data_IF_076298297548
#
_entry.id   IF_076298297548
#
_cell.length_a   1.000
_cell.length_b   1.000
_cell.length_c   1.000
_cell.angle_alpha   90.00
_cell.angle_beta   90.00
_cell.angle_gamma   90.00
#
_symmetry.space_group_name_H-M   'P 1'
#
loop_
_entity.id
_entity.type
_entity.pdbx_description
1 polymer ?
#
# COMPACT_ATOMS: atom_id res chain seq x y z
N UNK A 1 33.57 -10.25 4.20
CA UNK A 1 33.05 -8.82 3.60
C UNK A 1 31.48 -8.65 4.38
N UNK A 2 30.85 -9.74 4.54
CA UNK A 2 29.46 -9.24 4.78
C UNK A 2 29.32 -8.97 5.90
N UNK A 3 29.98 -9.59 6.73
CA UNK A 3 30.33 -9.91 8.35
C UNK A 3 30.80 -8.79 8.70
N UNK A 4 31.49 -8.03 8.23
CA UNK A 4 32.06 -6.79 8.89
C UNK A 4 30.36 -5.62 8.64
N UNK A 5 30.32 -5.92 7.50
CA UNK A 5 28.91 -4.43 7.62
C UNK A 5 27.89 -4.90 8.75
N UNK A 6 27.80 -5.80 9.06
CA UNK A 6 26.90 -6.80 10.23
C UNK A 6 27.50 -5.97 11.58
N UNK A 7 28.82 -6.36 11.46
CA UNK A 7 29.56 -5.70 13.11
C UNK A 7 29.59 -3.86 12.94
N UNK A 8 29.75 -3.19 11.27
CA UNK A 8 29.72 -1.70 11.73
C UNK A 8 28.51 -1.63 11.96
N UNK A 9 27.43 -2.07 11.47
CA UNK A 9 25.76 -1.56 11.82
C UNK A 9 25.42 -2.25 13.43
N UNK A 10 26.29 -2.76 13.67
CA UNK A 10 25.61 -3.22 15.23
C UNK A 10 26.62 -2.39 16.15
N UNK A 11 27.62 -1.63 15.35
CA UNK A 11 28.55 -0.63 15.97
C UNK A 11 27.95 0.63 16.25
N UNK A 12 27.20 0.87 15.23
CA UNK A 12 26.57 2.26 15.01
C UNK A 12 25.51 2.16 15.97
N UNK A 13 24.84 1.10 15.87
CA UNK A 13 23.58 1.32 16.92
C UNK A 13 23.97 1.22 18.34
N UNK A 14 25.96 0.87 18.68
CA UNK A 14 26.37 1.30 19.79
C UNK A 14 27.02 2.28 20.28
N UNK A 15 26.79 3.29 19.18
CA UNK A 15 27.56 4.65 19.63
C UNK A 15 27.03 5.64 19.70
N UNK A 16 25.42 5.25 19.20
CA UNK A 16 24.47 6.13 19.43
C UNK A 16 24.07 5.73 21.06
N UNK A 17 25.08 5.80 22.11
CA UNK A 17 25.00 5.37 23.33
C UNK A 17 24.70 6.69 24.66
N UNK A 18 24.01 7.71 24.39
CA UNK A 18 23.25 8.55 25.12
C UNK A 18 21.93 8.43 24.74
N UNK A 19 21.31 7.98 23.78
CA UNK A 19 19.62 7.65 23.56
C UNK A 19 19.12 6.83 24.74
N UNK A 20 18.54 6.87 25.20
CA UNK A 20 17.47 5.56 26.41
C UNK A 20 17.63 4.57 25.45
N UNK A 21 17.79 2.99 25.73
CA UNK A 21 17.27 2.01 25.17
C UNK A 21 16.05 1.97 24.95
N UNK A 22 14.85 2.73 25.65
CA UNK A 22 13.85 3.03 25.33
C UNK A 22 13.09 4.13 24.30
N UNK A 23 14.10 4.61 24.25
CA UNK A 23 14.03 6.15 22.45
C UNK A 23 13.85 5.14 21.09
N UNK A 24 14.81 4.27 21.43
CA UNK A 24 15.00 3.67 19.69
C UNK A 24 14.25 2.83 19.78
N UNK A 25 14.02 1.70 21.09
CA UNK A 25 12.73 1.11 21.29
C UNK A 25 11.35 2.06 20.40
N UNK A 26 11.09 2.85 21.06
CA UNK A 26 9.98 4.40 20.88
C UNK A 26 9.89 3.97 19.37
N UNK A 27 11.09 4.49 18.86
CA UNK A 27 11.33 4.72 17.14
C UNK A 27 10.95 3.45 15.87
N UNK A 28 11.36 2.28 16.66
CA UNK A 28 11.10 0.82 15.81
C UNK A 28 9.60 0.58 15.74
N UNK A 29 9.05 0.95 17.00
CA UNK A 29 7.25 0.83 17.64
C UNK A 29 6.77 1.39 16.66
N UNK A 30 7.11 2.67 16.51
CA UNK A 30 6.57 3.55 15.57
C UNK A 30 6.54 3.46 14.11
N UNK A 31 7.50 3.39 13.54
CA UNK A 31 7.76 2.78 12.44
C UNK A 31 6.95 1.87 11.60
N UNK A 32 6.90 0.23 12.87
CA UNK A 32 6.63 -0.62 12.44
C UNK A 32 4.73 -0.42 12.73
N UNK A 33 4.49 0.59 13.30
CA UNK A 33 2.58 0.59 13.89
C UNK A 33 2.01 1.59 12.12
N UNK A 34 3.19 2.76 11.86
CA UNK A 34 2.90 3.20 10.79
C UNK A 34 2.70 2.04 9.11
N UNK A 35 3.73 1.54 9.35
CA UNK A 35 3.76 0.02 8.40
C UNK A 35 2.46 -0.33 8.14
N UNK A 36 2.30 -0.63 9.47
CA UNK A 36 0.77 -1.47 9.59
C UNK A 36 -0.56 -0.50 9.63
N UNK A 37 -0.35 0.32 9.63
CA UNK A 37 -1.79 1.27 9.01
C UNK A 37 -1.51 1.00 7.91
N UNK A 38 -0.37 1.82 6.66
CA UNK A 38 -0.39 1.94 5.77
C UNK A 38 -0.90 0.46 5.00
N UNK A 39 -0.66 -0.76 5.49
CA UNK A 39 -0.65 -1.94 4.83
C UNK A 39 -2.05 -1.98 5.24
N UNK A 40 -2.92 -1.53 5.85
CA UNK A 40 -4.35 -2.16 6.47
C UNK A 40 -5.31 -1.06 5.52
N UNK A 41 -5.07 0.08 5.29
CA UNK A 41 -5.44 1.06 3.92
C UNK A 41 -5.21 0.47 2.80
N UNK A 42 -4.17 0.55 2.56
CA UNK A 42 -4.09 -0.54 0.80
C UNK A 42 -4.86 -0.86 0.68
N UNK A 43 -4.80 -2.59 1.88
CA UNK A 43 -5.57 -3.52 1.64
C UNK A 43 -7.17 -3.67 1.62
N UNK A 44 -7.27 -2.77 2.10
CA UNK A 44 -9.03 -2.40 2.31
C UNK A 44 -9.29 -1.49 1.07
N UNK A 45 -8.79 -0.32 0.62
CA UNK A 45 -8.78 -0.23 -0.91
C UNK A 45 -9.14 -1.34 -1.37
N UNK A 46 -7.55 -1.75 -2.04
CA UNK A 46 -7.87 -3.13 -3.00
C UNK A 46 -8.87 -4.03 -2.86
N UNK A 47 -9.76 -3.99 -1.73
CA UNK A 47 -11.29 -4.78 -1.67
C UNK A 47 -11.91 -4.29 -1.84
N UNK A 48 -12.05 -2.67 -1.83
CA UNK A 48 -13.20 -2.07 -1.97
C UNK A 48 -13.34 -2.11 -3.56
N UNK A 49 -12.43 -1.85 -4.03
CA UNK A 49 -11.73 -1.67 -5.90
C UNK A 49 -12.11 -3.36 -6.31
N UNK A 50 -11.78 -4.40 -6.21
CA UNK A 50 -12.30 -5.72 -6.32
C UNK A 50 -13.86 -6.22 -6.57
N UNK A 51 -14.15 -5.75 -4.98
CA UNK A 51 -15.34 -5.74 -4.98
C UNK A 51 -16.40 -5.05 -6.26
N UNK A 52 -15.77 -3.99 -6.28
CA UNK A 52 -16.70 -3.34 -7.59
C UNK A 52 -16.36 -3.78 -8.92
N UNK A 53 -15.40 -4.41 -9.22
CA UNK A 53 -15.01 -5.22 -10.42
C UNK A 53 -15.89 -6.16 -10.19
N UNK A 54 -16.12 -7.57 -8.98
CA UNK A 54 -16.69 -8.26 -9.17
C UNK A 54 -18.16 -8.22 -9.10
N UNK A 55 -18.96 -7.01 -8.98
CA UNK A 55 -20.37 -6.87 -9.27
C UNK A 55 -20.54 -6.56 -10.25
N UNK A 56 -19.52 -5.89 -11.17
CA UNK A 56 -20.24 -5.98 -12.20
C UNK A 56 -20.16 -6.97 -13.13
N UNK A 57 -18.78 -7.84 -13.52
CA UNK A 57 -18.66 -9.32 -14.08
C UNK A 57 -19.82 -10.02 -13.59
N UNK A 58 -20.44 -10.08 -12.21
CA UNK A 58 -21.74 -11.06 -12.32
C UNK A 58 -22.69 -10.32 -12.91
N UNK A 59 -22.91 -9.24 -13.23
CA UNK A 59 -23.97 -8.50 -13.82
C UNK A 59 -23.94 -9.19 -15.37
N UNK A 60 -22.74 -8.86 -16.27
CA UNK A 60 -22.06 -9.03 -17.28
C UNK A 60 -22.44 -11.18 -17.37
N UNK A 61 -22.01 -11.56 -16.83
CA UNK A 61 -22.40 -12.66 -16.39
C UNK A 61 -24.43 -13.19 -16.52
N UNK A 62 -24.83 -12.34 -15.47
CA UNK A 62 -26.12 -12.63 -15.46
C UNK A 62 -26.95 -12.09 -17.19
N UNK A 63 -26.08 -10.98 -17.26
CA UNK A 63 -26.83 -10.43 -19.03
C UNK A 63 -26.81 -11.72 -19.75
N UNK A 64 -25.64 -12.70 -19.95
CA UNK A 64 -25.79 -13.27 -21.08
C UNK A 64 -26.73 -14.33 -20.68
N UNK A 65 -27.11 -14.90 -19.21
CA UNK A 65 -28.42 -15.56 -19.12
C UNK A 65 -29.75 -15.21 -19.42
N UNK A 66 -30.10 -13.81 -19.94
CA UNK A 66 -31.41 -13.00 -19.35
C UNK A 66 -31.75 -13.39 -21.27
N UNK A 67 -32.97 -14.34 -21.60
CA UNK A 67 -33.74 -13.83 -23.02
C UNK A 67 -34.61 -12.71 -22.70
N UNK A 68 -35.29 -12.00 -22.05
CA UNK A 68 -35.66 -11.27 -22.41
C UNK A 68 -35.21 -9.82 -22.62
N UNK A 69 -34.92 -9.07 -23.94
CA UNK A 69 -34.60 -8.13 -24.46
C UNK A 69 -34.66 -7.02 -23.97
N UNK A 70 -35.72 -6.57 -23.10
CA UNK A 70 -36.20 -5.56 -22.69
C UNK A 70 -35.13 -5.21 -20.59
N UNK A 71 -35.34 -6.63 -20.56
CA UNK A 71 -34.94 -7.07 -19.23
C UNK A 71 -32.93 -7.14 -19.18
N UNK A 72 -32.90 -7.61 -20.47
CA UNK A 72 -31.40 -7.45 -20.95
C UNK A 72 -30.78 -5.93 -21.65
N UNK A 73 -31.29 -4.67 -21.64
CA UNK A 73 -31.08 -3.62 -21.92
C UNK A 73 -31.10 -2.80 -20.57
N UNK A 74 -32.03 -3.06 -19.78
CA UNK A 74 -32.09 -2.56 -18.28
C UNK A 74 -30.87 -3.00 -17.53
N UNK A 75 -30.66 -4.48 -17.63
CA UNK A 75 -29.01 -4.94 -17.00
C UNK A 75 -28.05 -4.26 -17.85
N UNK A 76 -27.92 -3.92 -19.11
CA UNK A 76 -26.43 -3.01 -19.92
C UNK A 76 -26.56 -1.66 -19.21
N UNK A 77 -28.04 -0.92 -19.11
CA UNK A 77 -27.86 0.62 -18.30
C UNK A 77 -27.17 0.35 -16.45
N UNK A 78 -27.79 -0.64 -15.51
CA UNK A 78 -27.29 -0.77 -14.57
C UNK A 78 -26.21 -1.30 -14.69
N UNK A 79 -25.11 -1.91 -15.57
CA UNK A 79 -23.62 -1.95 -15.55
C UNK A 79 -23.04 -1.04 -15.67
N UNK A 80 -23.14 -0.52 -16.88
CA UNK A 80 -22.54 1.14 -17.14
C UNK A 80 -22.43 2.35 -16.01
N UNK A 81 -23.93 2.33 -15.53
CA UNK A 81 -24.35 3.16 -14.02
C UNK A 81 -22.94 2.29 -12.43
N UNK A 82 -23.13 1.22 -12.45
CA UNK A 82 -22.10 0.69 -11.26
C UNK A 82 -20.44 1.13 -12.04
N UNK A 83 -20.39 0.82 -13.62
CA UNK A 83 -18.83 1.13 -13.81
C UNK A 83 -18.45 2.41 -13.55
N UNK A 84 -19.62 3.38 -13.10
CA UNK A 84 -19.48 5.13 -13.63
C UNK A 84 -19.10 5.05 -11.64
N UNK A 85 -19.95 4.66 -10.88
CA UNK A 85 -20.17 4.59 -9.71
C UNK A 85 -19.01 3.45 -8.86
N UNK A 86 -18.35 3.21 -9.51
CA UNK A 86 -17.07 2.12 -8.83
C UNK A 86 -16.45 2.93 -7.70
N UNK A 87 -16.56 2.71 -6.37
CA UNK A 87 -15.66 3.19 -5.64
C UNK A 87 -14.48 3.25 -5.75
N UNK A 88 -13.56 4.35 -6.12
CA UNK A 88 -12.19 4.68 -6.15
C UNK A 88 -11.93 5.44 -4.77
N UNK A 89 -11.33 4.19 -3.54
CA UNK A 89 -10.96 5.18 -2.13
C UNK A 89 -9.90 5.96 -2.77
N UNK A 90 -9.34 6.86 -2.66
CA UNK A 90 -8.34 8.70 -3.26
C UNK A 90 -8.06 8.89 -1.54
N UNK A 91 -6.54 9.30 -1.74
CA UNK A 91 -6.31 10.03 -0.55
C UNK A 91 -6.50 11.29 -1.75
N UNK A 92 -7.18 12.22 -0.75
CA UNK A 92 -7.22 13.45 -1.23
C UNK A 92 -7.42 13.55 -2.51
N UNK A 93 -7.88 12.66 -3.45
CA UNK A 93 -8.07 12.71 -5.25
C UNK A 93 -6.59 12.80 -6.05
N UNK A 94 -5.53 12.57 -5.38
CA UNK A 94 -4.22 12.60 -5.75
C UNK A 94 -3.73 11.26 -6.03
N UNK A 95 -4.01 10.26 -5.09
CA UNK A 95 -3.51 8.94 -4.99
C UNK A 95 -4.84 7.73 -5.00
N UNK A 96 -4.63 6.96 -5.74
CA UNK A 96 -5.48 5.44 -5.19
C UNK A 96 -5.05 4.74 -3.89
N UNK A 97 -5.88 4.59 -2.98
CA UNK A 97 -5.80 3.59 -1.96
C UNK A 97 -5.90 2.54 -2.51
N UNK A 98 -4.78 1.27 -2.86
CA UNK A 98 -5.01 0.24 -3.77
C UNK A 98 -3.90 -0.58 -3.24
N UNK A 99 -3.40 -1.20 -3.90
CA UNK A 99 -2.39 -2.48 -3.78
C UNK A 99 -1.31 -1.80 -4.42
N UNK A 100 -1.49 -0.93 -4.88
CA UNK A 100 0.17 -0.13 -5.50
C UNK A 100 0.43 1.03 -4.73
N UNK A 101 0.07 1.48 -3.65
CA UNK A 101 0.06 2.19 -2.38
C UNK A 101 1.39 1.94 -1.88
N UNK A 102 1.39 0.07 -1.43
CA UNK A 102 2.32 -0.81 -1.02
C UNK A 102 3.61 -0.67 -1.45
N UNK A 103 3.58 -0.69 -3.06
CA UNK A 103 5.05 -0.70 -4.22
C UNK A 103 5.39 0.83 -3.65
N UNK A 104 4.48 1.27 -3.95
CA UNK A 104 5.02 3.16 -3.89
C UNK A 104 5.78 3.44 -2.74
N UNK A 105 5.10 2.97 -1.69
CA UNK A 105 5.50 3.40 -0.03
C UNK A 105 7.25 2.49 -0.20
N UNK A 106 7.42 1.44 -0.51
CA UNK A 106 8.61 0.39 -0.54
C UNK A 106 9.83 1.18 -1.58
N UNK A 107 9.27 1.91 -3.19
CA UNK A 107 10.03 2.56 -3.76
C UNK A 107 10.84 3.55 -3.62
N UNK A 108 9.45 4.31 -2.85
CA UNK A 108 10.23 5.92 -1.88
C UNK A 108 10.99 5.36 -0.66
N UNK A 109 10.66 4.65 -0.02
CA UNK A 109 11.38 4.62 1.02
C UNK A 109 12.94 3.48 1.13
N UNK A 110 12.95 2.79 -0.25
CA UNK A 110 14.52 2.64 -0.18
C UNK A 110 14.95 3.44 -0.30
N UNK A 111 15.24 4.07 -0.93
CA UNK A 111 16.64 5.21 -1.85
C UNK A 111 16.87 5.87 -0.48
N UNK A 112 15.75 6.51 0.07
CA UNK A 112 15.55 6.93 1.73
C UNK A 112 16.70 6.58 2.65
N UNK A 113 16.32 5.46 2.90
CA UNK A 113 17.33 4.86 3.68
C UNK A 113 18.55 4.28 3.33
N UNK A 114 19.00 3.77 1.89
CA UNK A 114 19.95 3.66 1.28
C UNK A 114 20.93 5.73 1.30
N UNK A 115 20.61 6.31 1.28
CA UNK A 115 21.14 8.18 1.05
C UNK A 115 21.42 8.40 2.84
N UNK A 116 20.14 7.76 3.72
CA UNK A 116 20.87 7.96 5.22
C UNK A 116 21.82 7.14 5.27
N UNK A 117 22.04 6.27 4.78
CA UNK A 117 23.32 4.95 5.25
C UNK A 117 24.62 5.67 4.67
N UNK A 118 24.38 5.94 3.49
CA UNK A 118 25.53 6.32 2.99
C UNK A 118 26.52 7.85 3.48
N UNK A 119 25.53 8.66 3.86
CA UNK A 119 25.45 9.79 4.95
C UNK A 119 26.31 9.64 5.73
N UNK A 120 26.20 8.61 7.04
CA UNK A 120 26.21 7.97 7.58
C UNK A 120 27.70 7.45 7.36
N UNK A 121 28.21 6.91 6.58
CA UNK A 121 29.12 6.30 6.02
C UNK A 121 30.60 6.65 5.70
N UNK A 122 29.63 7.84 4.56
CA UNK A 122 30.96 8.92 4.05
C UNK A 122 31.52 10.19 5.28
N UNK A 123 30.98 10.22 6.45
CA UNK A 123 31.03 10.88 7.21
C UNK A 123 32.70 10.45 8.67
N UNK A 124 32.76 9.42 7.87
CA UNK A 124 34.31 8.85 8.43
C UNK A 124 35.26 8.80 7.25
#
# INVERSE_FOLDING_TARGET
MYLNKINIFLEILKHEEKASLAEYIGDIVYVVTLGIWVLTWARGGDNIDQTGINIIDRYRVLQTKINDPVMKEQVVYFIRFLQKLRPELTACGFTTINRKLITSFFITLTPYIVIVLQIHTNID
#
